data_IF_728019600367
#
_entry.id   IF_728019600367
#
_cell.length_a   1.000
_cell.length_b   1.000
_cell.length_c   1.000
_cell.angle_alpha   90.00
_cell.angle_beta   90.00
_cell.angle_gamma   90.00
#
_symmetry.space_group_name_H-M   'P 1'
#
loop_
_entity.id
_entity.type
_entity.pdbx_description
1 polymer ?
#
# COMPACT_ATOMS: atom_id res chain seq x y z
N UNK A 1 -0.43 -7.24 18.01
CA UNK A 1 0.37 -6.06 18.04
C UNK A 1 1.25 -6.49 16.79
N UNK A 2 1.89 -5.50 15.68
CA UNK A 2 2.53 -5.76 15.20
C UNK A 2 3.81 -5.03 15.41
N UNK A 3 4.53 -5.51 16.27
CA UNK A 3 5.78 -3.97 16.89
C UNK A 3 6.97 -4.04 16.27
N UNK A 4 7.10 -4.99 15.14
CA UNK A 4 8.69 -5.28 14.68
C UNK A 4 8.26 -5.33 13.05
N UNK A 5 6.88 -4.78 12.45
CA UNK A 5 6.58 -4.94 11.12
C UNK A 5 7.23 -3.41 10.36
N UNK A 6 7.59 -3.45 9.11
CA UNK A 6 8.23 -2.43 8.17
C UNK A 6 6.81 -2.37 7.44
N UNK A 7 6.27 -1.32 7.03
CA UNK A 7 5.15 -1.18 5.98
C UNK A 7 5.90 -0.43 4.96
N UNK A 8 5.75 -1.06 3.72
CA UNK A 8 6.16 -0.99 2.44
C UNK A 8 4.95 -0.59 1.51
N UNK A 9 4.69 0.64 1.32
CA UNK A 9 3.29 0.88 0.64
C UNK A 9 4.01 1.26 -1.08
N UNK A 10 2.96 0.99 -2.01
CA UNK A 10 3.41 0.77 -3.85
C UNK A 10 3.00 2.12 -4.07
N UNK A 11 3.53 3.27 -4.72
CA UNK A 11 2.63 4.28 -5.53
C UNK A 11 3.33 4.10 -6.70
N UNK A 12 2.59 4.04 -7.85
CA UNK A 12 2.94 4.49 -9.10
C UNK A 12 3.75 5.56 -9.21
N UNK A 13 5.06 5.55 -10.21
CA UNK A 13 5.35 6.96 -10.29
C UNK A 13 5.02 7.73 -10.93
N UNK A 14 4.61 7.08 -12.18
CA UNK A 14 3.44 7.66 -13.55
C UNK A 14 2.40 8.43 -12.50
N UNK A 15 1.76 8.15 -11.52
CA UNK A 15 0.50 8.67 -11.03
C UNK A 15 0.83 9.95 -10.06
N UNK A 16 2.23 9.75 -9.57
CA UNK A 16 2.40 10.68 -8.37
C UNK A 16 2.97 11.79 -9.31
N UNK A 17 3.90 11.91 -10.73
CA UNK A 17 4.40 13.02 -11.28
C UNK A 17 2.78 13.21 -12.09
N UNK A 18 1.89 12.52 -12.65
CA UNK A 18 0.63 12.95 -13.24
C UNK A 18 0.13 13.84 -11.81
N UNK A 19 -0.13 13.59 -11.10
CA UNK A 19 -0.84 14.55 -9.95
C UNK A 19 0.15 15.58 -9.03
N UNK A 20 1.45 15.38 -8.89
CA UNK A 20 2.13 16.23 -8.74
C UNK A 20 2.82 17.21 -8.96
N UNK A 21 3.15 16.91 -10.20
CA UNK A 21 4.55 17.30 -11.10
C UNK A 21 5.62 16.62 -10.94
N UNK A 22 5.86 16.38 -10.10
CA UNK A 22 7.46 15.66 -9.32
C UNK A 22 7.60 15.05 -8.57
N UNK A 23 8.52 13.64 -8.57
CA UNK A 23 8.75 13.39 -6.78
C UNK A 23 9.31 13.94 -6.05
N UNK A 24 8.38 14.20 -4.63
CA UNK A 24 9.38 14.95 -3.74
C UNK A 24 10.65 14.35 -3.20
N UNK A 25 11.48 14.64 -2.90
CA UNK A 25 12.72 14.21 -2.64
C UNK A 25 12.62 14.50 -0.77
N UNK A 26 11.88 15.23 -0.48
CA UNK A 26 11.76 15.20 0.92
C UNK A 26 9.99 15.32 1.14
N UNK A 27 9.73 14.34 2.27
CA UNK A 27 8.50 13.91 2.99
C UNK A 27 8.70 15.10 3.97
N UNK A 28 7.77 16.12 4.25
CA UNK A 28 7.18 16.33 5.59
C UNK A 28 6.21 16.26 6.32
N UNK A 29 6.13 15.32 7.06
CA UNK A 29 5.23 14.94 8.05
C UNK A 29 4.47 15.86 8.83
N UNK A 30 3.44 16.05 8.53
CA UNK A 30 2.73 17.18 9.31
C UNK A 30 1.53 16.59 10.64
N UNK A 31 2.58 16.23 12.02
CA UNK A 31 2.24 15.20 12.94
C UNK A 31 1.06 15.50 13.28
N UNK A 32 0.09 17.32 13.61
CA UNK A 32 -0.78 17.83 14.46
C UNK A 32 -1.92 17.61 13.23
N UNK A 33 -1.80 17.75 11.92
CA UNK A 33 -2.99 17.34 10.77
C UNK A 33 -3.07 15.85 11.15
N UNK A 34 -2.15 15.35 10.96
CA UNK A 34 -2.35 14.28 10.66
C UNK A 34 -3.16 13.21 12.25
N UNK A 35 -3.28 13.99 13.06
CA UNK A 35 -3.67 13.43 14.19
C UNK A 35 -5.04 14.01 14.36
N UNK A 36 -5.32 15.64 13.32
CA UNK A 36 -6.91 15.69 13.44
C UNK A 36 -7.48 14.57 12.62
N UNK A 37 -6.73 14.67 11.56
CA UNK A 37 -7.79 14.42 10.49
C UNK A 37 -7.22 12.97 9.80
N UNK A 38 -6.31 12.16 9.84
CA UNK A 38 -6.13 11.07 9.30
C UNK A 38 -7.12 9.38 10.15
N UNK A 39 -7.77 9.97 10.83
CA UNK A 39 -8.59 9.16 11.55
C UNK A 39 -10.21 9.06 10.72
N UNK A 40 -10.09 9.81 9.61
CA UNK A 40 -11.88 10.46 9.12
C UNK A 40 -11.94 9.79 7.91
N UNK A 41 -12.74 8.67 7.51
CA UNK A 41 -13.40 8.25 6.74
C UNK A 41 -13.82 9.44 5.18
N UNK A 42 -13.66 8.46 4.11
CA UNK A 42 -14.26 9.36 2.98
C UNK A 42 -15.19 10.03 3.34
N UNK A 43 -16.00 9.74 3.96
CA UNK A 43 -17.74 10.06 3.99
C UNK A 43 -17.96 11.29 5.03
N UNK A 44 -17.70 12.41 4.79
CA UNK A 44 -18.26 13.72 5.08
C UNK A 44 -17.34 14.63 6.16
N UNK A 45 -15.92 14.69 5.18
CA UNK A 45 -14.97 15.32 6.53
C UNK A 45 -14.07 16.09 4.49
N UNK A 46 -14.34 16.04 3.87
CA UNK A 46 -13.50 16.68 2.35
C UNK A 46 -14.13 18.36 2.45
N UNK A 47 -14.13 19.38 2.79
CA UNK A 47 -14.06 20.75 2.26
C UNK A 47 -13.39 20.66 0.76
N UNK A 48 -13.64 21.17 -0.19
CA UNK A 48 -13.02 21.44 -1.28
C UNK A 48 -11.51 22.50 -1.34
N UNK A 49 -11.89 22.81 -0.26
CA UNK A 49 -10.39 23.53 -0.16
C UNK A 49 -9.49 22.74 0.84
N UNK A 50 -9.44 21.72 1.50
CA UNK A 50 -9.09 20.91 2.11
C UNK A 50 -8.09 20.17 1.49
N UNK A 51 -6.77 20.64 1.79
CA UNK A 51 -5.15 19.96 1.12
C UNK A 51 -5.41 18.36 0.92
N UNK A 52 -6.09 17.80 2.57
CA UNK A 52 -6.31 16.39 2.62
C UNK A 52 -7.32 15.68 1.29
N UNK A 53 -7.96 16.17 1.17
CA UNK A 53 -8.37 15.75 -0.60
C UNK A 53 -7.73 14.73 -1.40
N UNK A 54 -6.63 15.85 -1.43
CA UNK A 54 -5.66 15.65 -2.50
C UNK A 54 -5.30 13.90 -2.10
N UNK A 55 -4.45 13.87 -1.02
CA UNK A 55 -3.90 12.39 -0.90
C UNK A 55 -5.11 11.22 -0.64
N UNK A 56 -6.15 11.33 0.18
CA UNK A 56 -7.20 10.35 0.11
C UNK A 56 -7.99 9.88 -1.34
N UNK A 57 -8.12 10.95 -1.97
CA UNK A 57 -8.80 10.76 -3.35
C UNK A 57 -8.01 10.79 -4.76
N UNK A 58 -7.06 10.89 -4.71
CA UNK A 58 -6.05 10.81 -5.61
C UNK A 58 -5.84 9.03 -6.12
N UNK A 59 -6.58 8.89 -7.20
CA UNK A 59 -6.51 7.78 -7.61
C UNK A 59 -5.10 7.22 -8.83
N UNK A 60 -4.26 6.92 -7.78
CA UNK A 60 -2.56 7.34 -8.81
C UNK A 60 -2.37 6.49 -9.68
N UNK A 61 -3.08 5.08 -9.39
CA UNK A 61 -3.16 3.70 -10.26
C UNK A 61 -3.64 3.99 -11.62
N UNK A 62 -4.73 5.16 -11.81
CA UNK A 62 -5.53 4.75 -12.85
C UNK A 62 -4.64 5.33 -13.97
N UNK A 63 -3.42 5.89 -13.80
CA UNK A 63 -2.52 6.36 -14.81
C UNK A 63 -1.55 5.60 -15.13
N UNK A 64 -1.34 4.39 -14.35
CA UNK A 64 -0.76 2.78 -14.46
C UNK A 64 -1.45 2.05 -15.75
N UNK A 65 -1.21 1.54 -16.22
CA UNK A 65 -1.60 0.40 -16.87
C UNK A 65 -0.88 -0.76 -16.75
N UNK A 66 -1.27 -1.00 -15.65
CA UNK A 66 -1.15 -2.80 -14.58
C UNK A 66 -1.87 -3.84 -15.06
N UNK A 67 -1.18 -4.57 -14.97
CA UNK A 67 -2.07 -6.24 -15.27
C UNK A 67 -2.75 -6.44 -13.55
N UNK A 68 -3.13 -6.54 -13.15
CA UNK A 68 -3.79 -6.79 -11.71
C UNK A 68 -3.20 -8.87 -11.66
N UNK A 69 -3.69 -9.15 -12.76
CA UNK A 69 -3.48 -11.16 -12.61
C UNK A 69 -1.89 -11.59 -12.22
N UNK A 70 -1.05 -10.40 -13.36
CA UNK A 70 0.98 -10.74 -13.26
C UNK A 70 1.33 -10.31 -11.37
N UNK A 71 0.49 -8.66 -11.04
CA UNK A 71 1.23 -8.38 -9.72
C UNK A 71 0.38 -9.19 -8.64
N UNK A 72 -0.67 -9.97 -8.98
CA UNK A 72 -1.48 -11.41 -7.89
C UNK A 72 -0.26 -12.84 -7.93
N UNK A 73 0.33 -12.73 -9.63
CA UNK A 73 0.87 -13.90 -9.74
C UNK A 73 2.60 -13.53 -9.15
N UNK A 74 3.08 -12.30 -9.56
CA UNK A 74 4.43 -12.00 -8.73
C UNK A 74 4.78 -12.17 -7.13
N UNK A 75 3.19 -11.46 -6.43
CA UNK A 75 3.39 -11.21 -5.39
C UNK A 75 2.98 -13.13 -4.94
N UNK A 76 2.34 -13.83 -4.76
CA UNK A 76 2.73 -14.94 -4.23
C UNK A 76 3.47 -16.05 -4.73
N UNK A 77 4.70 -15.91 -6.29
CA UNK A 77 5.68 -16.35 -5.21
C UNK A 77 6.65 -16.34 -4.52
N UNK A 78 6.40 -14.81 -3.77
CA UNK A 78 6.87 -14.58 -2.25
C UNK A 78 6.64 -14.98 -1.07
N UNK A 79 5.54 -15.90 -1.37
CA UNK A 79 4.41 -16.52 0.04
C UNK A 79 4.69 -18.17 -0.31
N UNK A 80 4.77 -18.79 0.68
CA UNK A 80 4.46 -20.02 0.91
C UNK A 80 3.30 -20.68 0.60
N UNK A 81 2.04 -20.07 0.49
CA UNK A 81 0.79 -19.81 0.73
C UNK A 81 0.10 -18.89 -0.37
N UNK A 82 -1.46 -19.56 -1.05
CA UNK A 82 -2.20 -18.92 -1.46
C UNK A 82 -2.32 -17.55 -1.16
N UNK A 83 -2.73 -16.62 -1.62
CA UNK A 83 -3.31 -15.66 -0.83
C UNK A 83 -4.78 -16.29 -0.58
N UNK A 84 -5.02 -15.61 1.23
CA UNK A 84 -6.60 -15.53 1.10
C UNK A 84 -7.21 -14.32 0.55
N UNK A 85 -8.23 -14.55 -0.36
CA UNK A 85 -8.65 -13.86 -1.39
C UNK A 85 -10.50 -13.76 -0.71
N UNK A 86 -10.91 -11.90 -1.17
CA UNK A 86 -12.06 -11.53 -0.39
C UNK A 86 -12.55 -11.10 -1.64
N UNK A 87 -13.62 -10.31 -1.33
CA UNK A 87 -14.89 -9.37 -2.28
C UNK A 87 -13.73 -8.84 -3.66
N UNK A 88 -12.97 -7.83 -2.83
CA UNK A 88 -11.87 -6.81 -3.64
C UNK A 88 -10.36 -6.71 -3.01
N UNK A 89 -10.07 -7.79 -2.20
CA UNK A 89 -9.11 -7.75 -1.35
C UNK A 89 -7.77 -9.38 -1.58
N UNK A 90 -6.91 -9.26 -1.60
CA UNK A 90 -5.83 -10.07 -2.23
C UNK A 90 -4.91 -10.17 -0.37
N UNK A 91 -5.28 -11.24 -0.08
CA UNK A 91 -3.57 -10.86 1.43
C UNK A 91 -3.08 -12.30 1.29
N UNK A 92 -1.57 -11.99 1.50
CA UNK A 92 -0.77 -13.00 1.66
C UNK A 92 -0.35 -13.06 3.23
N UNK A 93 0.08 -14.46 3.48
CA UNK A 93 1.12 -14.02 4.88
C UNK A 93 1.84 -15.38 5.01
N UNK A 94 3.06 -14.51 5.93
CA UNK A 94 4.02 -16.11 5.79
C UNK A 94 4.29 -15.88 7.53
N UNK A 95 3.98 -16.52 8.30
CA UNK A 95 3.64 -16.55 9.64
C UNK A 95 4.20 -17.91 9.84
N UNK A 96 5.05 -17.23 11.00
CA UNK A 96 5.98 -18.59 11.83
C UNK A 96 6.17 -17.70 13.51
N UNK A 97 6.79 -19.03 14.24
CA UNK A 97 7.90 -18.25 15.39
C UNK A 97 8.68 -17.56 15.03
N UNK A 98 9.37 -17.27 14.15
CA UNK A 98 10.78 -15.90 13.68
C UNK A 98 10.01 -14.72 12.80
N UNK A 99 8.91 -14.78 11.94
CA UNK A 99 8.71 -14.48 10.58
C UNK A 99 7.22 -14.08 10.77
N UNK A 100 6.47 -12.83 10.51
CA UNK A 100 5.67 -12.19 10.61
C UNK A 100 5.34 -11.30 9.17
N UNK A 101 5.66 -11.93 8.18
CA UNK A 101 5.45 -11.19 6.71
C UNK A 101 3.82 -11.02 6.31
N UNK A 102 3.54 -10.07 5.50
CA UNK A 102 2.28 -10.22 4.69
C UNK A 102 2.03 -9.23 3.47
N UNK A 103 1.26 -9.13 2.85
CA UNK A 103 1.12 -8.15 1.85
C UNK A 103 -0.72 -8.52 1.20
N UNK A 104 -0.63 -6.88 1.00
CA UNK A 104 -2.38 -6.94 1.02
C UNK A 104 -2.27 -6.19 -0.42
N UNK A 105 -3.29 -6.12 -1.57
CA UNK A 105 -3.35 -5.88 -2.67
C UNK A 105 -5.26 -5.58 -2.20
N UNK A 106 -5.56 -4.20 -2.76
CA UNK A 106 -6.78 -3.49 -2.47
C UNK A 106 -7.34 -3.26 -3.88
N UNK A 107 -8.24 -3.59 -4.06
CA UNK A 107 -8.92 -3.07 -5.16
C UNK A 107 -10.14 -2.57 -5.29
N UNK A 108 -10.74 -1.13 -5.79
CA UNK A 108 -12.02 -0.34 -5.97
C UNK A 108 -13.08 -1.21 -6.54
N UNK A 109 -14.59 -1.39 -5.89
CA UNK A 109 -14.74 -2.79 -6.08
C UNK A 109 -15.79 -2.50 -7.02
N UNK A 110 -15.67 -1.20 -8.14
CA UNK A 110 -16.42 -0.69 -9.14
C UNK A 110 -16.03 -0.87 -10.78
N UNK A 111 -14.64 -1.19 -10.23
CA UNK A 111 -13.86 -0.50 -11.93
C UNK A 111 -12.69 -1.42 -11.41
N UNK A 112 -12.20 -2.16 -10.51
CA UNK A 112 -11.48 -2.86 -10.35
C UNK A 112 -9.57 -2.32 -10.56
N UNK A 113 -9.79 -1.47 -10.10
CA UNK A 113 -8.55 -0.19 -10.24
C UNK A 113 -8.00 -0.71 -8.69
N UNK A 114 -6.45 -0.15 -8.43
CA UNK A 114 -5.42 -0.20 -7.37
C UNK A 114 -5.84 0.37 -6.43
N UNK A 115 -6.83 0.68 -5.15
CA UNK A 115 -6.73 1.22 -4.19
C UNK A 115 -5.55 1.45 -2.98
N UNK A 116 -5.01 0.37 -3.24
CA UNK A 116 -3.74 -0.36 -1.95
C UNK A 116 -2.88 -1.28 -2.34
N UNK A 117 -1.38 -1.13 -2.40
CA UNK A 117 -0.88 -2.04 -2.55
C UNK A 117 0.15 -1.96 -1.57
N UNK A 118 0.37 -2.83 -0.44
CA UNK A 118 1.34 -2.84 0.29
C UNK A 118 2.30 -4.11 0.84
N UNK A 119 3.38 -3.66 1.10
CA UNK A 119 4.16 -5.51 1.76
C UNK A 119 4.20 -4.43 3.64
N UNK A 120 4.49 -6.10 3.85
CA UNK A 120 4.62 -5.83 6.04
C UNK A 120 5.68 -6.88 5.99
N UNK A 121 6.98 -6.64 6.00
CA UNK A 121 8.08 -7.28 6.22
C UNK A 121 8.43 -7.45 8.05
N UNK A 122 8.58 -8.49 8.71
CA UNK A 122 9.21 -8.76 9.71
C UNK A 122 10.73 -7.93 10.00
N UNK A 123 11.21 -7.25 10.80
CA UNK A 123 12.35 -6.65 10.88
C UNK A 123 12.97 -7.49 12.03
N UNK A 124 12.55 -8.58 12.33
CA UNK A 124 13.58 -10.07 13.09
C UNK A 124 13.85 -10.84 12.33
N UNK A 125 13.44 -11.10 10.98
CA UNK A 125 13.48 -12.41 10.46
C UNK A 125 14.85 -11.91 9.93
N UNK A 126 15.46 -13.06 10.43
CA UNK A 126 17.13 -13.18 10.16
C UNK A 126 17.57 -12.91 8.33
N UNK A 127 18.77 -11.88 8.34
CA UNK A 127 18.72 -11.28 6.75
C UNK A 127 17.83 -11.17 6.27
N UNK A 128 16.52 -10.50 6.54
CA UNK A 128 15.62 -9.40 5.63
C UNK A 128 15.17 -9.83 4.97
N UNK A 129 15.34 -10.93 4.12
CA UNK A 129 15.09 -11.79 2.85
C UNK A 129 13.92 -10.99 2.43
N UNK A 130 12.88 -11.03 3.12
CA UNK A 130 11.53 -10.67 2.19
C UNK A 130 11.61 -9.13 2.12
N UNK A 131 12.21 -8.45 2.96
CA UNK A 131 11.93 -7.31 3.05
C UNK A 131 12.92 -6.97 1.52
N UNK A 132 14.24 -7.21 1.38
CA UNK A 132 15.36 -7.20 0.19
C UNK A 132 14.28 -7.45 -1.01
N UNK A 133 14.05 -8.47 -0.95
CA UNK A 133 13.17 -9.26 -1.91
C UNK A 133 12.28 -8.28 -2.66
N UNK A 134 11.85 -7.37 -1.94
CA UNK A 134 10.38 -6.23 -2.21
C UNK A 134 10.82 -5.06 -2.25
N UNK A 135 12.47 -4.51 -1.86
CA UNK A 135 12.82 -2.92 -2.52
C UNK A 135 13.61 -3.52 -3.85
N UNK A 136 14.22 -4.44 -4.29
CA UNK A 136 15.16 -4.78 -5.57
C UNK A 136 14.50 -5.70 -6.35
#
# INVERSE_FOLDING_TARGET
>A
MAIYQFKLNLIPEKGLINHIGIIPHTLKINFEERNEHYYLKEDGLVEDSDFFTYPLTANLWNSSEVIITEIIYYISEAFPEKPQKSINHYHWKDYSRFVDNDASLILDKNNETIEELYFRADLREEGLVFLNKMIT
#
